data_IF_680702613719
#
_entry.id   IF_680702613719
#
_cell.length_a   1.000
_cell.length_b   1.000
_cell.length_c   1.000
_cell.angle_alpha   90.00
_cell.angle_beta   90.00
_cell.angle_gamma   90.00
#
_symmetry.space_group_name_H-M   'P 1'
#
loop_
_entity.id
_entity.type
_entity.pdbx_description
1 polymer ?
#
# COMPACT_ATOMS: atom_id res chain seq x y z
N UNK A 1 12.87 -16.91 6.46
CA UNK A 1 12.06 -15.51 6.87
C UNK A 1 10.91 -14.90 5.69
N UNK A 2 9.54 -15.33 6.05
CA UNK A 2 8.93 -14.74 4.83
C UNK A 2 8.56 -13.23 4.89
N UNK A 3 8.98 -12.40 3.78
CA UNK A 3 8.37 -11.13 3.16
C UNK A 3 7.06 -11.00 3.07
N UNK A 4 6.24 -10.14 3.46
CA UNK A 4 5.04 -9.75 3.01
C UNK A 4 4.95 -8.41 2.99
N UNK A 5 5.15 -7.60 1.88
CA UNK A 5 5.14 -6.13 1.29
C UNK A 5 3.63 -6.02 1.28
N UNK A 6 3.34 -4.98 1.66
CA UNK A 6 2.10 -3.80 1.16
C UNK A 6 2.24 -2.74 1.13
N UNK A 7 1.33 -2.54 0.50
CA UNK A 7 0.63 -0.83 0.47
C UNK A 7 -1.10 -0.79 0.58
N UNK A 8 -1.96 0.00 0.93
CA UNK A 8 -3.11 0.06 0.88
C UNK A 8 -3.39 1.58 0.39
N UNK A 9 -4.21 1.84 -0.18
CA UNK A 9 -5.69 2.55 -0.93
C UNK A 9 -6.80 3.27 -0.39
N UNK A 10 -6.71 4.62 -0.07
CA UNK A 10 -7.80 4.70 0.44
C UNK A 10 -8.74 6.04 0.38
N UNK A 11 -10.26 5.85 0.57
CA UNK A 11 -11.44 7.22 0.19
C UNK A 11 -11.38 7.86 1.89
N UNK A 12 -11.92 9.46 1.83
CA UNK A 12 -12.80 9.29 2.46
C UNK A 12 -13.46 8.48 3.23
N UNK A 13 -14.45 8.32 4.28
CA UNK A 13 -14.90 7.84 5.19
C UNK A 13 -16.59 8.73 4.84
N UNK A 14 -17.11 8.33 3.66
CA UNK A 14 -18.21 9.03 3.20
C UNK A 14 -19.22 9.24 4.54
N UNK A 15 -19.20 7.35 5.05
CA UNK A 15 -20.46 6.73 5.68
C UNK A 15 -20.21 7.48 7.38
N UNK A 16 -19.06 7.99 7.53
CA UNK A 16 -18.83 8.79 8.48
C UNK A 16 -19.21 10.10 8.52
N UNK A 17 -18.73 11.19 7.21
CA UNK A 17 -19.19 11.89 6.97
C UNK A 17 -20.77 12.17 6.87
N UNK A 18 -21.58 11.39 6.43
CA UNK A 18 -23.12 11.41 6.43
C UNK A 18 -23.31 11.33 7.39
N UNK A 19 -23.16 10.38 8.48
CA UNK A 19 -23.98 10.61 10.03
C UNK A 19 -23.57 11.44 10.52
N UNK A 20 -22.00 11.69 11.17
CA UNK A 20 -21.61 12.04 11.90
C UNK A 20 -21.13 13.88 11.72
N UNK A 21 -21.07 14.45 10.17
CA UNK A 21 -20.66 15.70 9.77
C UNK A 21 -22.14 16.21 9.23
N UNK A 22 -22.90 15.77 9.49
CA UNK A 22 -24.27 16.36 8.84
C UNK A 22 -24.17 16.65 7.31
N UNK A 23 -23.58 15.64 6.35
CA UNK A 23 -23.44 15.46 4.89
C UNK A 23 -24.51 14.74 4.65
N UNK A 24 -25.52 14.27 5.05
CA UNK A 24 -26.40 13.44 4.77
C UNK A 24 -27.40 14.18 3.71
N UNK A 25 -27.58 13.53 2.28
CA UNK A 25 -28.18 14.43 1.45
C UNK A 25 -27.23 14.97 0.24
N UNK A 26 -26.38 14.95 0.70
CA UNK A 26 -25.09 15.20 -0.73
C UNK A 26 -24.51 13.87 -1.31
N UNK A 27 -24.39 14.84 -2.80
CA UNK A 27 -23.48 13.45 -3.63
C UNK A 27 -21.93 13.17 -2.87
N UNK A 28 -21.50 11.35 -3.21
CA UNK A 28 -20.66 11.27 -2.80
C UNK A 28 -19.16 11.94 -3.03
N UNK A 29 -19.03 12.79 -4.38
CA UNK A 29 -18.27 13.72 -4.89
C UNK A 29 -18.47 14.90 -3.50
N UNK A 30 -19.67 15.50 -2.94
CA UNK A 30 -19.38 16.51 -2.51
C UNK A 30 -19.09 15.95 -1.00
N UNK A 31 -19.44 14.97 -0.53
CA UNK A 31 -18.92 14.57 1.11
C UNK A 31 -17.76 14.37 1.01
N UNK A 32 -16.86 14.05 0.07
CA UNK A 32 -15.73 13.67 0.34
C UNK A 32 -14.78 15.16 0.07
N UNK A 33 -15.36 16.13 -0.65
CA UNK A 33 -14.97 17.55 -0.79
C UNK A 33 -15.71 18.13 0.48
N UNK A 34 -16.21 18.16 1.43
CA UNK A 34 -16.60 19.00 2.58
C UNK A 34 -16.02 18.41 3.41
N UNK A 35 -15.39 16.70 3.67
CA UNK A 35 -14.40 16.36 4.48
C UNK A 35 -13.21 17.20 4.64
N UNK A 36 -12.63 17.25 3.05
CA UNK A 36 -11.54 17.51 3.13
C UNK A 36 -11.27 19.17 2.67
N UNK A 37 -12.27 19.99 2.74
CA UNK A 37 -12.54 21.62 3.41
C UNK A 37 -12.43 21.35 4.95
N UNK A 38 -13.36 20.97 5.24
CA UNK A 38 -13.37 20.76 6.87
C UNK A 38 -12.05 20.64 7.28
N UNK A 39 -11.02 19.40 6.97
CA UNK A 39 -9.87 19.54 7.41
C UNK A 39 -9.03 20.31 7.04
N UNK A 40 -8.96 21.25 6.36
CA UNK A 40 -8.10 22.09 5.69
C UNK A 40 -7.91 23.39 6.44
N UNK A 41 -9.53 23.73 6.67
CA UNK A 41 -9.95 24.75 8.05
C UNK A 41 -9.43 24.47 8.84
N UNK A 42 -9.21 23.29 9.34
CA UNK A 42 -8.85 23.03 10.74
C UNK A 42 -7.27 22.91 11.06
N UNK A 43 -6.78 22.50 10.12
CA UNK A 43 -5.23 21.34 10.25
C UNK A 43 -4.34 22.62 9.44
N UNK A 44 -4.55 23.16 7.99
CA UNK A 44 -4.14 23.82 7.07
C UNK A 44 -3.83 22.70 6.05
N UNK A 45 -4.31 21.52 6.06
CA UNK A 45 -4.14 20.47 5.13
C UNK A 45 -5.36 19.31 4.90
N UNK A 46 -5.07 19.05 3.64
CA UNK A 46 -6.25 18.11 3.23
C UNK A 46 -6.34 16.67 3.55
N UNK A 47 -5.00 16.20 4.43
CA UNK A 47 -4.75 14.82 4.92
C UNK A 47 -5.90 14.93 6.06
N UNK A 48 -6.49 13.75 5.63
CA UNK A 48 -7.92 13.35 6.51
C UNK A 48 -7.53 13.22 8.41
N UNK A 49 -7.52 12.64 9.25
CA UNK A 49 -7.32 11.95 10.11
C UNK A 49 -7.29 10.53 10.06
N UNK A 50 -6.63 9.60 10.14
CA UNK A 50 -6.30 8.29 10.28
C UNK A 50 -7.83 7.43 9.82
N UNK A 51 -8.59 7.34 10.94
CA UNK A 51 -9.69 6.67 11.53
C UNK A 51 -11.25 7.30 10.39
N UNK A 52 -10.92 8.93 9.63
CA UNK A 52 -11.36 8.94 8.88
C UNK A 52 -11.08 8.71 7.12
N UNK A 53 -10.04 7.57 7.02
CA UNK A 53 -9.94 6.85 5.72
C UNK A 53 -11.10 5.83 5.82
N UNK A 54 -10.89 5.14 4.40
CA UNK A 54 -11.60 3.84 3.95
C UNK A 54 -10.69 3.62 3.02
N UNK A 55 -10.61 1.94 3.31
CA UNK A 55 -9.84 1.23 2.71
C UNK A 55 -10.88 0.76 1.36
N UNK A 56 -9.79 0.87 0.24
CA UNK A 56 -10.38 0.35 -1.16
C UNK A 56 -9.69 -0.64 -1.75
N UNK A 57 -8.40 -0.65 -1.59
CA UNK A 57 -7.38 -1.41 -2.19
C UNK A 57 -6.41 -1.95 -1.23
N UNK A 58 -6.18 -3.74 -1.25
CA UNK A 58 -5.09 -3.75 -0.35
C UNK A 58 -4.18 -4.50 -1.42
N UNK A 59 -2.65 -4.29 -1.66
CA UNK A 59 -1.93 -4.93 -2.52
C UNK A 59 -0.64 -5.45 -1.94
N UNK A 60 -0.74 -6.92 -2.11
CA UNK A 60 0.66 -7.47 -1.15
C UNK A 60 1.44 -8.29 -2.49
N UNK A 61 2.76 -8.48 -1.64
CA UNK A 61 4.13 -9.46 -2.33
C UNK A 61 4.29 -10.38 -1.40
N UNK A 62 4.06 -11.54 -1.57
CA UNK A 62 4.91 -12.39 -0.78
C UNK A 62 6.01 -13.14 -1.53
N UNK A 63 7.01 -12.86 -0.35
CA UNK A 63 8.13 -13.69 -0.82
C UNK A 63 9.00 -14.43 0.53
N UNK A 64 8.61 -15.84 -0.20
CA UNK A 64 9.42 -17.12 0.60
C UNK A 64 10.19 -17.32 0.45
N UNK A 65 10.86 -16.79 0.06
CA UNK A 65 12.50 -17.33 -1.02
C UNK A 65 12.02 -18.48 -1.78
N UNK A 66 11.18 -19.39 -1.66
CA UNK A 66 11.00 -20.09 -2.85
C UNK A 66 9.94 -19.56 -3.75
N UNK A 67 9.02 -18.86 -3.61
CA UNK A 67 8.23 -18.44 -4.49
C UNK A 67 7.38 -16.89 -3.85
N UNK A 68 7.37 -16.04 -4.63
CA UNK A 68 7.22 -15.14 -4.94
C UNK A 68 6.05 -14.73 -5.74
N UNK A 69 4.85 -13.95 -4.96
CA UNK A 69 3.65 -14.17 -5.91
C UNK A 69 3.20 -12.41 -5.44
N UNK A 70 2.32 -11.82 -6.19
CA UNK A 70 1.52 -10.13 -6.50
C UNK A 70 0.55 -9.89 -6.80
N UNK A 71 -0.14 -9.59 -6.16
CA UNK A 71 -1.95 -9.46 -5.92
C UNK A 71 -2.55 -8.18 -4.75
N UNK A 72 -3.46 -7.80 -5.57
CA UNK A 72 -4.50 -6.57 -4.50
C UNK A 72 -5.79 -8.35 -4.25
N UNK A 73 -5.52 -7.79 -2.86
CA UNK A 73 -6.45 -9.04 -2.20
C UNK A 73 -7.71 -8.86 -2.72
N UNK A 74 -9.03 -9.62 -2.70
CA UNK A 74 -10.28 -9.78 -3.54
C UNK A 74 -10.40 -8.93 -4.73
N UNK A 75 -11.43 -8.45 -4.89
CA UNK A 75 -11.73 -7.94 -6.23
C UNK A 75 -12.39 -6.70 -6.07
N UNK A 76 -12.69 -5.45 -6.69
CA UNK A 76 -13.07 -4.47 -7.40
C UNK A 76 -14.35 -4.02 -6.39
N UNK A 77 -15.27 -5.26 -6.27
CA UNK A 77 -16.68 -5.55 -6.02
C UNK A 77 -16.80 -6.16 -4.57
N UNK A 78 -14.99 -6.55 -3.62
CA UNK A 78 -15.42 -7.18 -2.47
C UNK A 78 -15.43 -5.49 -1.32
N UNK A 79 -15.93 -6.41 -0.67
CA UNK A 79 -16.18 -5.33 0.81
C UNK A 79 -14.69 -5.15 1.78
N UNK A 80 -14.91 -3.46 2.36
CA UNK A 80 -13.69 -3.45 2.77
C UNK A 80 -13.42 -4.65 3.84
N UNK A 81 -14.49 -4.63 4.24
CA UNK A 81 -14.61 -5.54 5.66
C UNK A 81 -13.74 -6.90 5.00
N UNK A 82 -14.31 -7.67 3.90
CA UNK A 82 -13.77 -9.21 3.59
C UNK A 82 -11.63 -9.26 2.81
N UNK A 83 -11.80 -7.39 2.42
CA UNK A 83 -10.32 -7.09 1.83
C UNK A 83 -9.19 -7.29 3.25
N UNK A 84 -9.95 -6.81 4.25
CA UNK A 84 -8.87 -6.22 5.47
C UNK A 84 -8.75 -7.99 6.20
N UNK A 85 -9.74 -8.84 6.08
CA UNK A 85 -9.78 -10.16 6.71
C UNK A 85 -8.95 -10.52 5.84
N UNK A 86 -8.93 -11.07 4.89
CA UNK A 86 -8.00 -11.41 3.51
C UNK A 86 -6.08 -10.72 4.28
N UNK A 87 -6.23 -9.68 4.08
CA UNK A 87 -4.99 -9.40 4.93
C UNK A 87 -4.32 -9.85 6.61
N UNK A 88 -5.61 -9.85 7.30
CA UNK A 88 -4.96 -10.11 8.97
C UNK A 88 -4.98 -11.77 8.68
N UNK A 89 -5.89 -12.14 7.85
CA UNK A 89 -5.28 -14.07 7.63
C UNK A 89 -3.75 -14.34 7.40
N UNK A 90 -3.79 -13.14 6.12
CA UNK A 90 -2.18 -13.41 5.66
C UNK A 90 -1.36 -13.68 6.48
N UNK A 91 -1.40 -12.35 7.25
CA UNK A 91 -0.18 -11.89 8.71
C UNK A 91 -0.68 -12.87 9.87
N UNK A 92 -1.56 -13.70 9.32
CA UNK A 92 -1.15 -14.65 10.62
C UNK A 92 -0.96 -15.91 10.32
N UNK A 93 -1.11 -16.82 9.13
CA UNK A 93 -0.51 -17.87 8.70
C UNK A 93 0.76 -17.90 8.77
N UNK A 94 1.70 -16.80 8.63
CA UNK A 94 3.15 -17.29 8.46
C UNK A 94 4.03 -16.48 9.64
N UNK A 95 5.05 -17.12 9.38
CA UNK A 95 6.22 -15.93 10.40
C UNK A 95 6.51 -15.06 9.68
N UNK A 96 5.50 -14.12 9.06
CA UNK A 96 5.98 -12.71 7.92
C UNK A 96 6.71 -11.89 8.87
N UNK A 97 7.86 -11.13 8.36
CA UNK A 97 8.18 -9.96 8.76
C UNK A 97 7.63 -9.01 7.66
N UNK A 98 6.89 -8.06 8.06
CA UNK A 98 6.14 -7.01 7.19
C UNK A 98 6.99 -6.00 6.45
N UNK A 99 6.63 -5.59 5.84
CA UNK A 99 7.60 -4.44 4.94
C UNK A 99 7.02 -3.38 4.07
N UNK A 100 6.83 -2.06 4.38
CA UNK A 100 5.71 -1.44 3.63
C UNK A 100 7.01 -0.11 3.57
N UNK A 101 6.58 0.79 2.57
CA UNK A 101 6.48 2.12 2.37
C UNK A 101 6.10 3.39 3.28
N UNK A 102 6.04 3.98 4.20
CA UNK A 102 5.79 4.91 5.15
C UNK A 102 4.47 4.13 5.92
N UNK A 103 4.49 2.49 5.98
CA UNK A 103 3.41 1.82 6.76
C UNK A 103 3.04 2.29 7.76
N UNK A 104 4.01 2.54 8.77
CA UNK A 104 3.83 2.67 10.28
C UNK A 104 3.16 4.22 10.53
N UNK A 105 3.22 4.90 9.80
CA UNK A 105 2.58 6.38 9.90
C UNK A 105 1.70 6.51 9.15
N UNK A 106 0.97 5.26 8.43
CA UNK A 106 -0.09 5.19 7.74
C UNK A 106 -0.93 4.08 7.62
N UNK A 107 -0.23 2.85 6.90
CA UNK A 107 -1.31 1.71 6.12
C UNK A 107 -1.71 0.85 7.47
N UNK A 108 -0.74 1.13 8.69
CA UNK A 108 -0.85 -0.25 9.81
C UNK A 108 -1.89 0.56 10.64
N UNK A 109 -2.05 1.79 11.06
CA UNK A 109 -2.90 2.21 11.66
C UNK A 109 -4.62 2.54 11.27
N UNK A 110 -4.28 2.56 9.32
CA UNK A 110 -5.85 2.88 9.36
C UNK A 110 -6.27 1.23 9.13
N UNK A 111 -5.45 0.48 8.64
CA UNK A 111 -5.95 -0.80 8.68
C UNK A 111 -6.33 -0.95 10.22
N UNK A 112 -5.73 -1.03 11.35
CA UNK A 112 -6.05 -1.29 12.60
C UNK A 112 -7.36 -0.42 13.11
N UNK A 113 -7.79 0.77 12.62
CA UNK A 113 -8.90 1.39 12.79
C UNK A 113 -10.05 0.56 11.75
N UNK A 114 -9.63 0.58 10.85
CA UNK A 114 -10.58 -0.50 9.76
C UNK A 114 -11.07 -1.77 10.48
N UNK A 115 -9.98 -2.67 10.80
CA UNK A 115 -10.46 -3.69 11.35
C UNK A 115 -11.44 -3.51 12.34
N UNK A 116 -10.87 -2.81 13.42
CA UNK A 116 -12.13 -2.31 14.59
C UNK A 116 -13.37 -1.86 14.10
N UNK A 117 -13.61 -1.20 13.49
CA UNK A 117 -14.63 -0.51 12.57
C UNK A 117 -15.27 -1.65 12.14
N UNK A 118 -15.12 -2.71 11.15
CA UNK A 118 -15.40 -3.39 10.44
C UNK A 118 -15.49 -4.59 10.97
N UNK A 119 -15.21 -4.69 12.36
CA UNK A 119 -15.22 -6.40 13.06
C UNK A 119 -14.62 -7.13 12.87
N UNK A 120 -13.20 -7.04 12.13
CA UNK A 120 -12.61 -8.04 11.38
C UNK A 120 -11.35 -8.70 12.42
N UNK A 121 -11.76 -10.30 12.26
CA UNK A 121 -10.71 -10.76 12.93
C UNK A 121 -9.57 -10.62 13.22
N UNK A 122 -8.78 -10.35 13.83
CA UNK A 122 -6.90 -9.57 13.51
C UNK A 122 -6.50 -10.47 14.67
N UNK A 123 -6.81 -11.04 15.72
CA UNK A 123 -6.57 -11.53 17.43
C UNK A 123 -4.71 -11.84 16.78
N UNK A 124 -4.33 -12.91 15.69
CA UNK A 124 -3.07 -12.89 15.49
C UNK A 124 -2.22 -11.91 15.11
N UNK A 125 -2.73 -10.99 14.84
CA UNK A 125 -1.77 -9.66 14.97
C UNK A 125 -1.31 -9.42 15.84
N UNK A 126 -2.14 -9.38 16.77
CA UNK A 126 -2.47 -8.60 18.46
C UNK A 126 -1.35 -9.44 19.36
N UNK A 127 -1.55 -10.96 18.86
CA UNK A 127 -0.85 -11.38 19.63
C UNK A 127 0.28 -12.30 19.66
N UNK A 128 1.31 -11.90 18.41
CA UNK A 128 2.21 -11.87 18.11
C UNK A 128 3.21 -11.44 17.79
N UNK A 129 4.75 -11.43 17.96
CA UNK A 129 5.44 -10.86 17.85
C UNK A 129 5.93 -10.70 16.48
N UNK A 130 5.37 -9.46 15.69
CA UNK A 130 5.74 -9.50 14.50
C UNK A 130 6.88 -8.03 14.30
N UNK A 131 7.37 -8.81 12.58
CA UNK A 131 8.86 -8.36 12.52
C UNK A 131 7.75 -7.05 11.73
N UNK A 132 8.01 -5.70 11.70
CA UNK A 132 7.79 -4.85 10.92
C UNK A 132 9.25 -3.54 10.00
N UNK A 133 9.61 -3.29 9.00
CA UNK A 133 10.26 -3.16 8.39
C UNK A 133 9.45 -1.90 7.85
N UNK A 134 9.51 -0.34 8.14
CA UNK A 134 9.00 0.54 7.20
C UNK A 134 10.31 1.12 6.81
N UNK A 135 10.54 0.84 5.26
CA UNK A 135 11.73 1.44 4.49
C UNK A 135 11.93 3.14 4.25
N UNK A 136 10.77 3.75 4.33
CA UNK A 136 10.94 4.77 4.26
C UNK A 136 11.69 5.84 6.15
N UNK A 137 11.24 4.75 7.19
CA UNK A 137 11.77 4.94 8.42
C UNK A 137 13.15 4.81 8.64
N UNK A 138 13.27 3.39 8.02
CA UNK A 138 15.03 3.13 8.28
C UNK A 138 15.62 3.89 7.36
N UNK A 139 15.53 4.30 6.07
CA UNK A 139 16.29 4.64 5.42
C UNK A 139 16.54 6.01 5.53
N UNK A 140 15.66 6.37 6.47
CA UNK A 140 16.00 7.99 6.67
C UNK A 140 16.29 7.85 8.36
N UNK A 141 17.07 6.59 8.47
CA UNK A 141 17.71 6.64 10.08
C UNK A 141 16.72 7.38 11.54
N UNK A 142 15.38 7.17 11.02
CA UNK A 142 14.46 7.57 12.03
C UNK A 142 14.43 9.15 12.24
N UNK A 143 14.75 9.85 11.15
CA UNK A 143 15.11 11.57 10.93
C UNK A 143 13.80 11.53 10.09
N UNK A 144 12.40 12.01 10.65
CA UNK A 144 10.90 12.30 9.51
C UNK A 144 11.41 13.38 8.94
N UNK A 145 12.82 14.31 9.24
CA UNK A 145 12.43 15.44 8.26
C UNK A 145 13.70 15.00 7.19
N UNK A 146 14.34 13.68 6.98
CA UNK A 146 15.10 13.17 5.59
C UNK A 146 14.44 12.07 5.10
N UNK A 147 13.43 12.17 5.08
CA UNK A 147 12.80 11.21 4.52
C UNK A 147 12.26 11.53 2.66
N UNK A 148 12.62 10.66 2.16
CA UNK A 148 12.40 10.91 0.46
C UNK A 148 10.77 10.45 0.51
N UNK A 149 10.18 10.64 -0.73
CA UNK A 149 9.32 9.68 -1.35
C UNK A 149 9.63 8.72 -2.17
N UNK A 150 8.39 7.61 -2.42
CA UNK A 150 8.90 6.31 -2.83
C UNK A 150 9.58 6.36 -4.42
N UNK A 151 9.05 7.43 -4.83
CA UNK A 151 9.32 7.91 -6.72
C UNK A 151 10.82 8.49 -6.42
N UNK A 152 10.95 8.93 -5.49
CA UNK A 152 12.03 9.76 -5.87
C UNK A 152 13.75 8.82 -5.21
N UNK A 153 13.33 7.59 -4.70
CA UNK A 153 14.25 6.90 -4.00
C UNK A 153 14.27 5.46 -5.26
N UNK A 154 12.96 5.42 -5.90
CA UNK A 154 13.07 4.11 -6.50
C UNK A 154 14.15 4.42 -8.21
N UNK A 155 13.57 5.94 -8.25
CA UNK A 155 14.55 6.53 -9.60
C UNK A 155 15.50 6.56 -9.09
N UNK A 156 15.78 6.64 -8.11
CA UNK A 156 17.72 7.06 -7.36
C UNK A 156 18.03 5.40 -7.77
N UNK A 157 17.54 4.56 -7.69
CA UNK A 157 18.28 3.25 -7.69
C UNK A 157 17.79 2.96 -9.33
N UNK A 158 17.39 3.49 -10.66
CA UNK A 158 17.04 2.84 -11.56
C UNK A 158 15.63 2.05 -11.98
N UNK A 159 15.24 2.46 -11.27
CA UNK A 159 13.74 1.41 -10.86
C UNK A 159 12.62 2.37 -11.26
N UNK A 160 11.38 1.86 -12.09
CA UNK A 160 10.39 2.68 -12.61
C UNK A 160 9.65 3.51 -11.96
N UNK A 161 9.77 3.49 -10.32
CA UNK A 161 8.87 4.83 -9.52
C UNK A 161 7.46 4.47 -10.40
N UNK A 162 6.91 5.76 -9.85
CA UNK A 162 5.47 5.98 -9.89
C UNK A 162 5.04 6.52 -11.41
N UNK A 163 4.50 5.47 -12.01
CA UNK A 163 4.35 5.12 -13.72
C UNK A 163 3.36 6.31 -14.29
N UNK A 164 2.45 7.00 -13.57
CA UNK A 164 0.91 7.65 -13.85
C UNK A 164 -0.07 8.42 -13.07
N UNK A 165 -0.13 7.39 -12.00
CA UNK A 165 -1.12 7.57 -10.99
C UNK A 165 -0.62 8.34 -9.57
N UNK A 166 -0.79 9.25 -8.94
CA UNK A 166 -0.41 9.27 -7.86
C UNK A 166 -1.58 9.51 -6.60
N UNK A 167 -1.18 9.58 -5.43
CA UNK A 167 -2.68 9.20 -4.14
C UNK A 167 -3.50 10.10 -4.32
N UNK A 168 -3.12 11.48 -4.71
CA UNK A 168 -4.11 12.53 -5.00
C UNK A 168 -4.57 12.62 -5.74
N UNK A 169 -4.73 11.26 -6.48
CA UNK A 169 -5.90 11.16 -7.38
C UNK A 169 -6.63 9.98 -7.50
N UNK A 170 -6.47 9.07 -6.31
CA UNK A 170 -6.93 7.83 -5.77
C UNK A 170 -8.71 8.56 -5.71
N UNK A 171 -8.86 10.23 -5.05
CA UNK A 171 -10.30 10.07 -4.55
C UNK A 171 -10.95 10.52 -6.45
N UNK A 172 -10.50 11.40 -7.09
CA UNK A 172 -10.86 11.26 -8.83
C UNK A 172 -11.01 9.68 -9.19
N UNK A 173 -10.08 9.51 -9.37
CA UNK A 173 -10.15 7.98 -10.02
C UNK A 173 -11.40 7.06 -9.43
N UNK A 174 -11.63 6.96 -7.98
CA UNK A 174 -13.34 6.97 -7.35
C UNK A 174 -14.14 7.09 -7.76
N UNK A 175 -14.66 8.64 -7.92
CA UNK A 175 -15.21 9.41 -8.44
C UNK A 175 -15.88 8.73 -9.66
N UNK A 176 -14.94 8.03 -10.38
CA UNK A 176 -15.01 7.92 -11.89
C UNK A 176 -15.14 6.55 -12.14
N UNK A 177 -15.36 5.79 -10.77
CA UNK A 177 -15.69 4.38 -10.99
C UNK A 177 -14.34 3.51 -11.28
N UNK A 178 -12.60 3.83 -11.65
CA UNK A 178 -12.15 3.31 -12.09
C UNK A 178 -11.49 2.72 -10.75
N UNK A 179 -12.00 2.19 -9.97
CA UNK A 179 -11.16 1.52 -8.43
C UNK A 179 -10.35 0.27 -9.30
N UNK A 180 -10.35 -0.52 -10.43
CA UNK A 180 -8.98 -1.04 -10.98
C UNK A 180 -7.70 -0.36 -11.18
N UNK A 181 -8.25 0.30 -11.58
CA UNK A 181 -7.00 1.52 -11.60
C UNK A 181 -5.95 1.89 -10.62
N UNK A 182 -6.79 2.11 -9.85
CA UNK A 182 -6.55 2.32 -8.03
C UNK A 182 -5.59 0.92 -7.80
N UNK A 183 -6.72 0.17 -7.68
CA UNK A 183 -6.08 -1.59 -7.35
C UNK A 183 -4.23 -2.07 -8.25
N UNK A 184 -4.39 -1.18 -9.30
CA UNK A 184 -3.27 -1.53 -10.51
C UNK A 184 -2.40 -0.64 -10.00
N UNK A 185 -2.51 0.58 -9.38
CA UNK A 185 -1.73 1.57 -8.86
C UNK A 185 -1.10 1.29 -7.93
N UNK A 186 -1.53 0.53 -6.76
CA UNK A 186 -1.33 0.00 -5.47
C UNK A 186 -0.49 -1.42 -5.74
N UNK A 187 -0.93 -2.32 -6.64
CA UNK A 187 0.30 -3.22 -6.95
C UNK A 187 1.86 -2.11 -7.65
N UNK A 188 1.57 -1.42 -8.38
CA UNK A 188 3.06 -0.94 -8.60
C UNK A 188 3.62 -0.94 -7.49
N UNK A 189 2.81 0.55 -6.49
CA UNK A 189 3.79 0.84 -5.35
C UNK A 189 4.22 -0.50 -4.26
N UNK A 190 3.50 -1.61 -4.55
CA UNK A 190 4.10 -2.61 -3.57
C UNK A 190 5.30 -3.11 -4.00
N UNK A 191 5.46 -3.36 -5.75
CA UNK A 191 6.79 -3.84 -6.05
C UNK A 191 7.48 -2.80 -6.28
N UNK A 192 7.37 -1.44 -6.60
CA UNK A 192 8.82 -0.03 -6.09
C UNK A 192 8.88 -0.61 -4.75
N UNK A 193 7.91 -1.01 -3.54
CA UNK A 193 8.72 -0.98 -2.19
C UNK A 193 9.49 -2.32 -2.16
N UNK A 194 9.03 -3.49 -2.93
CA UNK A 194 9.80 -4.67 -2.76
C UNK A 194 11.31 -4.54 -2.97
N UNK A 195 11.02 -3.78 -4.34
CA UNK A 195 12.47 -3.61 -5.04
C UNK A 195 13.70 -3.16 -4.03
N UNK A 196 12.84 -1.53 -4.08
CA UNK A 196 13.93 -0.54 -2.69
C UNK A 196 14.40 -1.89 -1.71
N UNK A 197 13.40 -2.90 -0.91
CA UNK A 197 13.46 -3.78 0.03
C UNK A 197 14.71 -4.72 -0.38
N UNK A 198 14.49 -5.05 -1.49
CA UNK A 198 15.68 -6.36 -1.84
C UNK A 198 16.69 -5.27 -2.26
N UNK A 199 17.18 -4.39 -2.32
CA UNK A 199 18.37 -3.31 -2.60
C UNK A 199 18.71 -3.30 -1.13
N UNK A 200 17.85 -2.51 -0.24
CA UNK A 200 18.14 -2.20 1.08
C UNK A 200 18.86 -3.43 1.80
N UNK A 201 18.41 -4.89 1.28
CA UNK A 201 18.84 -6.33 2.29
C UNK A 201 20.30 -6.18 1.86
N UNK A 202 20.59 -6.00 0.48
CA UNK A 202 21.97 -6.49 -0.26
C UNK A 202 23.08 -5.36 0.60
N UNK A 203 22.29 -3.97 0.77
CA UNK A 203 22.94 -2.94 1.36
C UNK A 203 23.55 -3.10 2.78
N UNK A 204 22.58 -4.01 3.56
CA UNK A 204 22.78 -4.49 5.02
C UNK A 204 23.45 -5.92 4.92
N UNK A 205 23.93 -6.25 4.16
CA UNK A 205 24.42 -7.55 3.46
C UNK A 205 23.52 -8.44 4.73
N UNK A 206 22.53 -8.86 4.10
CA UNK A 206 21.37 -9.79 4.31
C UNK A 206 21.29 -10.44 3.28
N UNK A 207 21.52 -10.11 2.22
CA UNK A 207 21.74 -11.06 0.76
C UNK A 207 22.96 -10.41 -0.27
N UNK A 208 23.45 -11.35 -1.04
CA UNK A 208 24.48 -10.88 -2.08
C UNK A 208 23.99 -10.01 -3.48
N UNK A 209 25.20 -9.77 -3.91
CA UNK A 209 24.44 -9.15 -5.07
C UNK A 209 23.66 -9.94 -6.25
N UNK A 210 24.66 -11.65 -6.08
CA UNK A 210 24.12 -12.39 -7.10
C UNK A 210 22.64 -12.86 -6.72
N UNK A 211 22.13 -12.85 -5.65
CA UNK A 211 20.77 -13.43 -4.88
C UNK A 211 19.90 -11.87 -5.35
N UNK A 212 20.44 -11.17 -5.22
CA UNK A 212 19.76 -9.38 -5.17
C UNK A 212 19.41 -9.82 -7.08
N UNK A 213 20.44 -9.64 -7.71
CA UNK A 213 19.97 -9.79 -9.76
C UNK A 213 19.23 -10.98 -9.61
N UNK A 214 19.16 -12.28 -8.96
CA UNK A 214 18.37 -13.04 -8.94
C UNK A 214 16.96 -12.98 -8.62
N UNK A 215 16.75 -12.33 -7.43
CA UNK A 215 15.82 -11.83 -6.76
C UNK A 215 14.95 -10.81 -8.17
N UNK A 216 15.76 -10.20 -8.77
CA UNK A 216 14.91 -9.26 -9.54
C UNK A 216 14.77 -10.24 -11.03
N UNK A 217 15.27 -10.87 -10.92
CA UNK A 217 15.29 -11.95 -12.71
C UNK A 217 13.77 -12.33 -12.02
N UNK A 218 13.68 -12.98 -10.76
CA UNK A 218 12.52 -14.00 -10.50
C UNK A 218 11.27 -12.95 -10.67
N UNK A 219 11.52 -11.49 -10.22
CA UNK A 219 10.29 -10.69 -10.26
C UNK A 219 9.86 -10.13 -11.38
N UNK A 220 11.02 -9.92 -12.17
CA UNK A 220 10.55 -9.83 -13.67
C UNK A 220 10.05 -11.20 -14.59
N UNK A 221 10.48 -12.39 -14.21
CA UNK A 221 9.88 -13.65 -14.95
C UNK A 221 8.33 -13.55 -14.35
N UNK A 222 7.99 -13.66 -13.26
CA UNK A 222 6.88 -13.76 -12.56
C UNK A 222 5.43 -12.55 -13.41
N UNK A 223 6.38 -11.06 -13.86
CA UNK A 223 5.16 -9.73 -13.91
C UNK A 223 5.04 -10.26 -15.42
N UNK A 224 5.72 -10.90 -16.32
CA UNK A 224 5.99 -11.33 -17.70
C UNK A 224 5.13 -12.69 -17.65
N UNK A 225 5.00 -13.66 -17.05
CA UNK A 225 4.17 -15.16 -16.96
C UNK A 225 2.67 -14.51 -16.35
N UNK A 226 2.45 -13.12 -15.49
CA UNK A 226 0.91 -13.08 -15.29
C UNK A 226 -0.18 -12.31 -16.07
N UNK A 227 0.80 -11.49 -17.42
CA UNK A 227 0.04 -11.34 -18.61
C UNK A 227 -1.00 -10.31 -18.30
N UNK A 228 -0.91 -9.15 -16.89
CA UNK A 228 -1.52 -7.88 -16.86
C UNK A 228 -0.93 -6.71 -17.19
N UNK A 229 -1.87 -6.34 -18.17
CA UNK A 229 -1.66 -4.86 -18.66
C UNK A 229 -0.86 -4.17 -17.70
N UNK A 230 -1.07 -3.65 -17.07
CA UNK A 230 -0.12 -2.68 -15.88
C UNK A 230 1.07 -2.71 -15.60
N UNK A 231 1.38 -4.54 -14.98
CA UNK A 231 2.40 -5.18 -15.08
C UNK A 231 3.30 -5.38 -16.24
N UNK A 232 2.70 -5.08 -17.46
CA UNK A 232 3.74 -4.68 -19.08
C UNK A 232 4.07 -3.43 -18.49
N UNK A 233 2.89 -2.27 -18.41
CA UNK A 233 3.56 -1.25 -18.13
C UNK A 233 4.85 -0.72 -17.70
N UNK A 234 4.35 -1.16 -16.13
CA UNK A 234 5.71 -1.61 -15.04
C UNK A 234 7.38 -1.88 -15.81
N UNK A 235 7.20 -3.17 -16.38
CA UNK A 235 8.35 -3.78 -16.70
C UNK A 235 8.81 -2.59 -18.37
N UNK A 236 8.09 -1.95 -19.17
CA UNK A 236 8.46 -1.20 -20.05
C UNK A 236 8.97 0.10 -19.73
N UNK A 237 8.67 0.69 -18.32
CA UNK A 237 9.28 1.72 -18.01
C UNK A 237 10.64 1.44 -17.04
N UNK A 238 10.06 -0.08 -16.74
CA UNK A 238 12.22 -0.58 -16.24
C UNK A 238 13.07 -0.54 -17.42
N UNK A 239 12.92 -0.95 -18.25
CA UNK A 239 14.22 -0.66 -19.39
C UNK A 239 14.41 0.52 -20.48
N UNK A 240 13.95 1.69 -19.46
CA UNK A 240 14.35 3.21 -19.91
C UNK A 240 15.34 3.85 -19.31
#
# INVERSE_FOLDING_TARGET
MNYLVFDIETIPDLDYGKQFLNLDGLEEADIGRAMFFQQLQKTGTEFLPLNLHKIIAISVLTDTGSNLEVESLGSKESSERSMIQLFYDLVGANENCLVTWNGLLFDLPVLNYRALFNQVDAASYWQNELWHIDLKDVLANHNTKAQGSLDSVAKSLSLPGKLNVSGDQVWDLYLEGRVEDIRNYCEHDVLNTYLIFIHYQAMIGKITNDELSTRIHSLKKLLLDTEKQHFQLFLSAWEQ
#
